data_IF_560221484686
#
_entry.id   IF_560221484686
#
_cell.length_a   1.000
_cell.length_b   1.000
_cell.length_c   1.000
_cell.angle_alpha   90.00
_cell.angle_beta   90.00
_cell.angle_gamma   90.00
#
_symmetry.space_group_name_H-M   'P 1'
#
loop_
_entity.id
_entity.type
_entity.pdbx_description
1 polymer ?
#
# COMPACT_ATOMS: atom_id res chain seq x y z
N UNK A 1 11.60 -55.93 49.79
CA UNK A 1 12.04 -56.39 51.02
C UNK A 1 13.11 -55.89 51.71
N UNK A 2 13.32 -55.94 53.54
CA UNK A 2 12.59 -57.18 53.85
C UNK A 2 11.48 -56.45 54.87
N UNK A 3 10.67 -57.07 55.37
CA UNK A 3 10.03 -57.09 56.62
C UNK A 3 10.82 -58.02 57.36
N UNK A 4 10.79 -57.61 59.01
CA UNK A 4 11.41 -58.53 60.16
C UNK A 4 10.41 -58.22 61.36
N UNK A 5 9.54 -59.29 61.09
CA UNK A 5 9.04 -59.66 62.04
C UNK A 5 9.82 -60.63 63.27
N UNK A 6 9.39 -59.65 64.52
CA UNK A 6 9.16 -60.86 65.79
C UNK A 6 8.78 -60.68 67.34
N UNK A 7 8.17 -60.78 68.26
CA UNK A 7 6.85 -61.14 69.15
C UNK A 7 8.00 -61.84 70.72
N UNK A 8 7.32 -61.77 71.72
CA UNK A 8 7.26 -61.17 72.55
C UNK A 8 7.96 -60.77 74.08
N UNK A 9 7.13 -60.61 74.64
CA UNK A 9 7.37 -60.38 76.29
C UNK A 9 7.33 -59.89 77.57
N UNK A 10 5.91 -59.35 78.37
CA UNK A 10 6.78 -59.27 80.05
C UNK A 10 7.06 -57.84 80.29
N UNK A 11 5.71 -57.72 80.85
CA UNK A 11 5.53 -56.83 82.11
C UNK A 11 6.06 -56.86 83.23
N UNK A 12 6.44 -56.87 83.97
CA UNK A 12 5.57 -55.53 84.96
C UNK A 12 6.39 -54.22 85.67
N UNK A 13 4.97 -53.44 85.77
CA UNK A 13 5.27 -51.95 86.78
C UNK A 13 6.24 -50.75 86.83
N UNK A 14 5.65 -49.48 86.40
CA UNK A 14 5.43 -48.56 87.52
C UNK A 14 5.79 -47.23 86.73
N UNK A 15 5.18 -46.47 86.81
CA UNK A 15 5.08 -44.88 87.31
C UNK A 15 5.83 -43.87 85.91
N UNK A 16 5.38 -43.53 85.07
CA UNK A 16 5.41 -42.39 84.93
C UNK A 16 4.84 -41.93 83.70
N UNK A 17 3.80 -41.16 84.08
CA UNK A 17 2.66 -39.96 83.49
C UNK A 17 3.26 -39.14 83.05
N UNK A 18 3.99 -38.66 81.73
CA UNK A 18 3.72 -37.03 81.64
C UNK A 18 2.26 -36.43 81.65
N UNK A 19 1.99 -36.10 82.58
CA UNK A 19 0.36 -34.81 82.23
C UNK A 19 0.68 -33.97 81.01
N UNK A 20 0.92 -34.42 80.14
CA UNK A 20 0.85 -33.47 78.89
C UNK A 20 -0.08 -32.66 78.94
N UNK A 21 -0.27 -31.83 79.96
CA UNK A 21 -1.47 -30.72 79.98
C UNK A 21 -1.81 -30.31 78.45
N UNK A 22 -3.17 -31.31 77.92
CA UNK A 22 -3.59 -30.84 77.30
C UNK A 22 -4.36 -29.31 77.35
N UNK A 23 -3.55 -27.89 77.07
CA UNK A 23 -3.86 -26.41 77.02
C UNK A 23 -4.89 -26.39 76.73
N UNK A 24 -5.98 -26.74 76.39
CA UNK A 24 -7.24 -26.31 75.39
C UNK A 24 -7.09 -24.76 75.74
N UNK A 25 -6.70 -24.30 75.38
CA UNK A 25 -6.92 -22.63 75.16
C UNK A 25 -8.14 -22.77 74.20
N UNK A 26 -9.04 -22.28 75.11
CA UNK A 26 -10.27 -21.95 74.20
C UNK A 26 -10.45 -21.15 73.43
N UNK A 27 -10.74 -21.40 72.26
CA UNK A 27 -10.81 -20.48 70.72
C UNK A 27 -10.97 -19.15 70.91
N UNK A 28 -10.20 -18.26 71.05
CA UNK A 28 -11.02 -16.42 70.85
C UNK A 28 -11.92 -16.44 69.75
N UNK A 29 -13.40 -16.87 69.74
CA UNK A 29 -14.21 -16.56 68.95
C UNK A 29 -14.48 -15.74 68.39
N UNK A 30 -13.85 -14.31 69.28
CA UNK A 30 -14.22 -13.10 68.85
C UNK A 30 -13.12 -12.34 67.85
N UNK A 31 -11.88 -12.92 68.51
CA UNK A 31 -10.99 -12.66 67.72
C UNK A 31 -10.94 -13.23 66.06
N UNK A 32 -11.64 -14.37 66.11
CA UNK A 32 -11.27 -15.17 64.91
C UNK A 32 -12.30 -14.63 63.80
N UNK A 33 -14.11 -14.11 64.38
CA UNK A 33 -14.62 -13.37 63.49
C UNK A 33 -14.34 -12.24 63.18
N UNK A 34 -13.40 -11.57 63.97
CA UNK A 34 -13.09 -10.50 62.96
C UNK A 34 -11.90 -10.50 62.08
N UNK A 35 -11.07 -11.52 62.33
CA UNK A 35 -10.10 -11.95 61.42
C UNK A 35 -10.84 -12.56 59.72
N UNK A 36 -11.91 -13.23 60.44
CA UNK A 36 -12.85 -13.52 58.91
C UNK A 36 -13.36 -12.58 58.39
N UNK A 37 -14.18 -11.02 59.16
CA UNK A 37 -14.69 -10.41 58.31
C UNK A 37 -13.65 -9.61 57.60
N UNK A 38 -12.24 -9.24 58.63
CA UNK A 38 -11.22 -8.51 57.36
C UNK A 38 -10.52 -9.39 56.11
N UNK A 39 -11.03 -10.44 56.45
CA UNK A 39 -10.37 -11.34 54.94
C UNK A 39 -11.44 -11.22 54.16
N UNK A 40 -13.07 -11.40 54.68
CA UNK A 40 -14.28 -11.46 53.62
C UNK A 40 -13.84 -9.85 52.83
N UNK A 41 -13.67 -8.82 53.36
CA UNK A 41 -13.82 -7.33 53.02
C UNK A 41 -12.66 -7.25 52.29
N UNK A 42 -11.34 -7.88 52.23
CA UNK A 42 -9.78 -8.12 51.59
C UNK A 42 -10.34 -8.73 50.30
N UNK A 43 -11.13 -9.70 50.02
CA UNK A 43 -11.75 -10.70 49.04
C UNK A 43 -12.64 -9.75 48.09
N UNK A 44 -13.63 -9.09 49.08
CA UNK A 44 -14.80 -8.38 48.20
C UNK A 44 -13.76 -6.86 47.39
N UNK A 45 -12.79 -6.82 48.11
CA UNK A 45 -12.03 -5.47 47.35
C UNK A 45 -11.34 -6.18 46.31
N UNK A 46 -10.67 -6.83 46.25
CA UNK A 46 -9.61 -8.06 45.42
C UNK A 46 -11.01 -8.28 44.48
N UNK A 47 -12.18 -8.51 44.46
CA UNK A 47 -12.97 -9.10 43.53
C UNK A 47 -13.66 -8.00 43.14
N UNK A 48 -13.43 -6.50 43.63
CA UNK A 48 -13.67 -5.50 42.58
C UNK A 48 -12.83 -4.95 42.13
N UNK A 49 -11.44 -5.06 42.35
CA UNK A 49 -10.26 -5.01 41.79
C UNK A 49 -10.31 -5.88 40.31
N UNK A 50 -10.74 -6.99 40.57
CA UNK A 50 -10.37 -8.08 39.48
C UNK A 50 -11.63 -7.66 38.14
N UNK A 51 -12.41 -7.44 38.97
CA UNK A 51 -13.92 -6.94 38.15
C UNK A 51 -13.67 -5.55 37.09
N UNK A 52 -12.88 -4.76 37.79
CA UNK A 52 -12.72 -3.99 37.37
C UNK A 52 -11.67 -3.74 36.29
N UNK A 53 -10.48 -4.57 36.44
CA UNK A 53 -9.48 -4.58 35.78
C UNK A 53 -10.29 -5.78 34.48
N UNK A 54 -10.72 -6.61 34.14
CA UNK A 54 -11.77 -7.19 33.37
C UNK A 54 -12.73 -6.70 32.32
N UNK A 55 -12.95 -5.76 32.58
CA UNK A 55 -14.13 -4.66 32.31
C UNK A 55 -12.79 -3.83 31.33
N UNK A 56 -11.98 -3.13 31.89
CA UNK A 56 -10.92 -2.77 31.49
C UNK A 56 -10.30 -3.49 30.10
N UNK A 57 -9.99 -4.63 30.28
CA UNK A 57 -9.64 -5.53 29.30
C UNK A 57 -10.14 -5.66 27.83
N UNK A 58 -11.73 -6.36 28.40
CA UNK A 58 -13.16 -6.33 27.37
C UNK A 58 -12.73 -4.96 26.49
N UNK A 59 -13.03 -3.48 27.32
CA UNK A 59 -13.12 -2.43 26.78
C UNK A 59 -11.89 -2.24 25.74
N UNK A 60 -10.56 -2.48 26.03
CA UNK A 60 -9.41 -2.26 25.05
C UNK A 60 -9.58 -3.59 24.13
N UNK A 61 -9.83 -5.06 24.37
CA UNK A 61 -9.98 -5.97 22.73
C UNK A 61 -11.00 -5.32 21.89
N UNK A 62 -12.23 -4.91 22.66
CA UNK A 62 -13.19 -4.45 21.66
C UNK A 62 -13.03 -3.08 20.69
N UNK A 63 -12.15 -2.35 21.66
CA UNK A 63 -11.60 -1.19 21.33
C UNK A 63 -10.66 -1.61 19.75
N UNK A 64 -9.36 -2.44 20.33
CA UNK A 64 -8.51 -3.14 19.06
C UNK A 64 -8.89 -3.98 18.37
N UNK A 65 -10.34 -4.70 18.41
CA UNK A 65 -10.93 -5.25 17.17
C UNK A 65 -11.41 -4.29 15.83
N UNK A 66 -12.07 -3.16 16.97
CA UNK A 66 -12.54 -2.04 16.05
C UNK A 66 -11.55 -1.43 15.51
N UNK A 67 -10.59 -0.94 15.85
CA UNK A 67 -9.52 -0.40 15.13
C UNK A 67 -8.69 -1.16 14.09
N UNK A 68 -8.67 -2.36 14.24
CA UNK A 68 -8.77 -3.75 13.55
C UNK A 68 -9.01 -3.65 12.35
N UNK A 69 -10.08 -3.81 12.50
CA UNK A 69 -11.56 -4.11 11.62
C UNK A 69 -11.36 -2.47 10.54
N UNK A 70 -11.55 -1.15 11.01
CA UNK A 70 -10.70 -0.18 10.21
C UNK A 70 -9.43 -0.32 9.41
N UNK A 71 -8.51 -0.85 10.19
CA UNK A 71 -7.63 -1.06 9.06
C UNK A 71 -6.80 -1.88 8.23
N UNK A 72 -7.95 -3.13 8.36
CA UNK A 72 -8.31 -4.10 7.38
C UNK A 72 -9.32 -3.24 6.67
N UNK A 73 -9.69 -2.77 6.31
CA UNK A 73 -10.66 -2.12 5.44
C UNK A 73 -9.92 -0.74 5.09
N UNK A 74 -9.20 -0.02 5.67
CA UNK A 74 -8.35 0.85 5.36
C UNK A 74 -7.00 0.22 4.16
N UNK A 75 -6.78 -0.72 4.56
CA UNK A 75 -6.08 -1.71 3.33
C UNK A 75 -6.51 -1.83 1.89
N UNK A 76 -7.99 -3.23 2.22
CA UNK A 76 -8.32 -3.31 1.79
C UNK A 76 -8.51 -2.48 0.35
N UNK A 77 -9.19 -1.11 0.96
CA UNK A 77 -9.33 -0.21 -0.15
C UNK A 77 -8.40 0.60 -0.56
N UNK A 78 -7.39 0.60 -0.05
CA UNK A 78 -5.86 1.18 -0.71
C UNK A 78 -5.33 0.44 -1.98
N UNK A 79 -5.48 -1.32 -1.46
CA UNK A 79 -5.06 -2.03 -2.72
C UNK A 79 -6.00 -2.37 -3.64
N UNK A 80 -7.39 -1.90 -3.24
CA UNK A 80 -8.17 -2.04 -4.71
C UNK A 80 -7.75 -0.53 -5.78
N UNK A 81 -7.40 0.29 -4.71
CA UNK A 81 -7.34 1.74 -5.40
C UNK A 81 -6.02 1.19 -6.53
N UNK A 82 -4.97 0.56 -5.84
CA UNK A 82 -3.33 -0.26 -6.17
C UNK A 82 -3.70 -0.70 -7.67
N UNK A 83 -4.89 -1.49 -7.35
CA UNK A 83 -5.19 -2.50 -8.49
C UNK A 83 -5.86 -2.23 -9.51
N UNK A 84 -6.66 -1.05 -9.34
CA UNK A 84 -7.52 -0.20 -10.56
C UNK A 84 -6.65 0.23 -11.10
N UNK A 85 -5.44 1.43 -10.03
CA UNK A 85 -4.10 2.04 -11.25
C UNK A 85 -3.19 1.38 -11.72
N UNK A 86 -2.97 0.48 -11.26
CA UNK A 86 -2.13 -0.94 -12.07
C UNK A 86 -3.32 -1.49 -13.47
N UNK A 87 -3.84 -1.74 -13.30
CA UNK A 87 -5.23 -2.17 -14.31
C UNK A 87 -5.13 -1.20 -15.68
N UNK A 88 -5.39 0.06 -14.95
CA UNK A 88 -5.36 1.22 -16.09
C UNK A 88 -3.94 1.61 -17.01
N UNK A 89 -2.71 1.56 -16.04
CA UNK A 89 -1.82 1.95 -16.37
C UNK A 89 -1.45 0.72 -17.74
N UNK A 90 -1.31 -0.82 -16.98
CA UNK A 90 -1.15 -1.72 -18.10
C UNK A 90 -2.15 -1.41 -19.35
N UNK A 91 -3.24 -1.19 -19.39
CA UNK A 91 -4.16 -1.06 -20.34
C UNK A 91 -4.01 0.50 -21.49
N UNK A 92 -3.35 0.99 -20.74
CA UNK A 92 -2.63 2.72 -21.40
C UNK A 92 -1.60 2.14 -21.98
N UNK A 93 -0.57 1.20 -21.61
CA UNK A 93 0.93 0.74 -22.04
C UNK A 93 0.33 -0.58 -23.44
N UNK A 94 -0.97 -1.48 -23.00
CA UNK A 94 -1.24 -1.80 -24.41
C UNK A 94 -1.88 -1.15 -25.64
N UNK A 95 -2.77 -0.21 -25.41
CA UNK A 95 -3.05 0.74 -26.24
C UNK A 95 -2.36 1.58 -27.01
N UNK A 96 -1.27 1.67 -26.09
CA UNK A 96 0.47 2.61 -27.02
C UNK A 96 0.72 1.84 -28.01
N UNK A 97 0.55 0.52 -27.35
CA UNK A 97 1.83 -0.47 -28.75
C UNK A 97 0.77 -0.81 -29.45
N UNK A 98 -0.23 -1.48 -29.43
CA UNK A 98 -1.45 -1.64 -30.34
C UNK A 98 -1.76 -0.81 -31.14
N UNK A 99 -1.49 0.76 -30.93
CA UNK A 99 -2.70 1.77 -31.35
C UNK A 99 -3.90 1.76 -31.15
N UNK A 100 -4.96 0.86 -30.65
CA UNK A 100 -6.07 0.28 -29.85
C UNK A 100 -6.95 1.10 -28.48
N UNK A 101 -7.35 2.03 -28.75
CA UNK A 101 -7.94 2.88 -27.27
C UNK A 101 -8.35 2.13 -26.22
N UNK A 102 -7.98 2.40 -25.16
CA UNK A 102 -8.10 1.67 -23.86
C UNK A 102 -9.55 1.31 -24.01
N UNK A 103 -10.23 2.10 -24.43
CA UNK A 103 -11.90 1.79 -24.27
C UNK A 103 -12.69 0.61 -25.57
N UNK A 104 -11.83 0.85 -25.97
CA UNK A 104 -12.36 -0.43 -27.40
C UNK A 104 -11.46 -1.80 -26.65
N UNK A 105 -10.35 -1.45 -26.07
CA UNK A 105 -9.59 -2.99 -25.38
C UNK A 105 -10.63 -3.10 -24.21
N UNK A 106 -11.29 -2.22 -23.32
CA UNK A 106 -12.33 -3.20 -22.50
C UNK A 106 -13.40 -4.16 -22.62
N UNK A 107 -13.60 -4.09 -24.36
CA UNK A 107 -14.56 -5.26 -24.83
C UNK A 107 -15.61 -4.20 -24.56
N UNK A 108 -16.76 -4.96 -25.25
CA UNK A 108 -18.33 -4.51 -25.22
C UNK A 108 -19.20 -3.97 -24.12
N UNK A 109 -18.73 -4.60 -23.21
CA UNK A 109 -19.39 -3.91 -22.15
C UNK A 109 -20.90 -4.61 -21.89
N UNK A 110 -21.82 -3.68 -21.44
CA UNK A 110 -23.21 -4.05 -21.54
C UNK A 110 -23.91 -3.78 -22.64
N UNK A 111 -23.25 -2.79 -23.50
CA UNK A 111 -23.54 -2.72 -24.81
C UNK A 111 -23.36 -2.69 -26.12
N UNK A 112 -23.90 -3.31 -26.44
CA UNK A 112 -22.51 -4.14 -27.52
C UNK A 112 -23.07 -3.16 -28.99
N UNK A 113 -24.37 -2.08 -29.07
CA UNK A 113 -24.26 -1.52 -30.41
C UNK A 113 -23.28 -0.08 -29.80
N UNK A 114 -23.25 0.46 -29.01
CA UNK A 114 -22.75 1.48 -28.11
C UNK A 114 -21.12 0.89 -28.70
N UNK A 115 -20.68 -0.13 -28.20
CA UNK A 115 -19.27 -0.73 -28.63
C UNK A 115 -18.80 -0.98 -30.47
N UNK A 116 -19.68 -1.84 -30.81
CA UNK A 116 -20.29 -1.57 -32.74
C UNK A 116 -19.49 -0.02 -33.32
N UNK A 117 -20.51 1.03 -32.68
CA UNK A 117 -20.71 2.41 -33.08
C UNK A 117 -18.79 3.12 -33.08
N UNK A 118 -18.12 2.59 -31.69
CA UNK A 118 -17.24 2.98 -31.23
C UNK A 118 -15.89 2.59 -31.98
N UNK A 119 -16.34 1.15 -32.42
CA UNK A 119 -15.42 0.30 -33.31
C UNK A 119 -15.53 1.09 -34.96
N UNK A 120 -16.76 1.42 -35.34
CA UNK A 120 -16.64 1.98 -36.76
C UNK A 120 -15.54 3.22 -36.57
N UNK A 121 -16.15 3.98 -35.65
CA UNK A 121 -15.46 5.63 -35.61
C UNK A 121 -13.80 5.21 -35.85
N UNK A 122 -13.41 4.21 -34.78
CA UNK A 122 -12.22 4.10 -34.78
C UNK A 122 -11.68 3.52 -36.26
N UNK A 123 -12.02 2.35 -36.76
CA UNK A 123 -11.65 2.20 -38.33
C UNK A 123 -11.74 3.55 -39.06
N UNK A 124 -12.81 4.55 -39.21
CA UNK A 124 -12.85 5.56 -39.71
C UNK A 124 -12.07 6.44 -39.97
N UNK A 125 -11.51 6.92 -38.38
CA UNK A 125 -10.54 7.76 -38.18
C UNK A 125 -9.09 7.03 -38.76
N UNK A 126 -8.76 5.61 -38.42
CA UNK A 126 -8.06 5.32 -39.05
C UNK A 126 -7.66 5.56 -40.65
N UNK A 127 -8.36 5.39 -41.29
CA UNK A 127 -9.27 5.50 -42.53
C UNK A 127 -8.60 6.94 -43.38
N UNK A 128 -9.31 7.68 -41.95
CA UNK A 128 -8.88 9.28 -42.65
C UNK A 128 -7.32 10.22 -42.40
N UNK A 129 -6.87 9.16 -41.15
CA UNK A 129 -5.47 9.51 -41.27
C UNK A 129 -4.52 8.54 -42.13
N UNK A 130 -4.89 7.57 -42.67
CA UNK A 130 -3.64 6.76 -44.37
C UNK A 130 -4.32 7.85 -45.35
N UNK A 131 -5.72 8.64 -45.56
CA UNK A 131 -5.61 9.54 -46.96
C UNK A 131 -4.92 10.58 -46.39
N UNK A 132 -4.61 11.46 -44.95
CA UNK A 132 -4.28 12.50 -45.01
C UNK A 132 -2.25 12.46 -44.96
N UNK A 133 -2.32 11.11 -44.54
CA UNK A 133 -0.80 10.91 -44.74
C UNK A 133 -0.45 10.26 -45.82
N UNK A 134 -1.25 10.56 -47.41
CA UNK A 134 -0.92 10.79 -48.39
C UNK A 134 -0.44 11.72 -48.60
N UNK A 135 0.89 11.66 -49.51
CA UNK A 135 2.05 12.80 -50.16
C UNK A 135 0.53 13.14 -51.21
N UNK A 136 0.09 14.70 -51.65
CA UNK A 136 -0.45 15.24 -51.98
C UNK A 136 0.07 14.92 -53.25
N UNK A 137 0.29 14.15 -54.48
CA UNK A 137 0.83 13.99 -55.66
C UNK A 137 0.84 15.57 -56.36
N UNK A 138 2.04 15.81 -56.68
CA UNK A 138 1.88 17.58 -56.55
C UNK A 138 2.16 17.24 -58.54
N UNK A 139 1.47 17.83 -59.10
CA UNK A 139 1.29 17.61 -60.89
C UNK A 139 3.02 17.93 -61.12
N UNK A 140 3.88 17.40 -62.06
CA UNK A 140 4.72 17.40 -62.34
C UNK A 140 5.09 18.40 -63.28
N UNK A 141 5.07 19.76 -62.71
CA UNK A 141 5.56 20.89 -63.01
C UNK A 141 6.80 20.92 -64.03
N UNK A 142 7.49 20.79 -65.24
CA UNK A 142 8.87 20.82 -65.45
C UNK A 142 9.58 22.86 -64.86
N UNK A 143 10.16 22.58 -64.17
CA UNK A 143 11.04 23.59 -63.80
C UNK A 143 12.25 23.70 -64.25
N UNK A 144 12.75 24.53 -64.83
CA UNK A 144 13.82 24.89 -66.61
C UNK A 144 15.04 24.76 -65.38
N UNK A 145 16.24 24.28 -65.93
CA UNK A 145 17.55 24.01 -65.17
C UNK A 145 18.19 25.55 -64.73
N UNK A 146 17.74 26.27 -63.76
CA UNK A 146 18.62 27.22 -63.11
C UNK A 146 18.18 27.67 -61.36
N UNK A 147 18.38 26.78 -60.67
CA UNK A 147 17.84 27.29 -59.26
C UNK A 147 18.05 25.64 -58.51
N UNK A 148 18.93 25.82 -57.46
CA UNK A 148 18.86 24.62 -56.46
C UNK A 148 17.82 25.06 -55.52
N UNK A 149 17.06 23.79 -55.10
CA UNK A 149 15.82 24.31 -54.28
C UNK A 149 15.95 24.63 -53.01
N UNK A 150 15.44 25.67 -52.72
CA UNK A 150 15.24 25.98 -51.01
C UNK A 150 14.73 25.28 -50.29
N UNK A 151 15.25 24.65 -49.15
CA UNK A 151 14.59 23.83 -48.12
C UNK A 151 13.44 24.59 -47.60
N UNK A 152 12.24 24.95 -47.51
CA UNK A 152 11.32 25.64 -46.36
C UNK A 152 10.89 24.44 -45.57
N UNK A 153 11.79 25.20 -44.13
CA UNK A 153 11.38 24.97 -42.82
C UNK A 153 12.41 25.28 -41.70
N UNK A 154 13.75 26.19 -41.90
CA UNK A 154 13.98 27.05 -41.02
C UNK A 154 14.46 28.11 -41.83
N UNK A 155 15.17 28.97 -41.46
CA UNK A 155 15.53 30.24 -41.75
C UNK A 155 17.36 30.42 -41.84
N UNK A 156 17.69 30.87 -42.58
CA UNK A 156 19.17 30.38 -43.35
C UNK A 156 20.07 30.18 -42.08
N UNK A 157 21.25 30.09 -41.83
CA UNK A 157 22.19 30.05 -41.03
C UNK A 157 22.38 31.27 -40.27
N UNK A 158 22.38 32.12 -41.77
CA UNK A 158 22.66 34.14 -41.82
C UNK A 158 21.48 34.57 -40.92
N UNK A 159 20.53 34.44 -41.61
CA UNK A 159 19.26 34.75 -40.63
C UNK A 159 19.26 34.33 -39.70
N UNK A 160 19.20 33.04 -39.12
CA UNK A 160 19.57 32.68 -37.69
C UNK A 160 20.81 33.55 -36.89
N UNK A 161 21.54 33.79 -37.24
CA UNK A 161 22.53 34.15 -36.61
C UNK A 161 21.99 36.32 -37.15
N UNK A 162 21.49 36.35 -37.81
CA UNK A 162 20.91 37.77 -37.80
C UNK A 162 19.79 37.95 -36.75
N UNK A 163 19.31 36.76 -36.72
CA UNK A 163 17.80 37.00 -35.30
C UNK A 163 18.32 37.03 -33.66
N UNK A 164 19.18 35.94 -33.99
CA UNK A 164 20.23 36.41 -32.63
C UNK A 164 20.62 37.15 -31.88
N UNK A 165 21.43 37.60 -32.85
CA UNK A 165 21.98 38.92 -32.51
C UNK A 165 21.29 40.42 -32.78
N UNK A 166 19.93 40.24 -33.23
CA UNK A 166 18.78 41.28 -32.76
C UNK A 166 18.03 40.80 -31.61
N UNK A 167 18.31 39.88 -31.26
CA UNK A 167 17.52 38.99 -29.95
C UNK A 167 18.40 39.10 -28.97
N UNK A 168 19.40 38.97 -28.80
CA UNK A 168 20.88 39.80 -28.11
C UNK A 168 21.28 38.15 -27.43
N UNK A 169 20.64 37.31 -28.33
CA UNK A 169 21.21 35.95 -27.45
C UNK A 169 22.77 35.25 -27.93
N UNK A 170 23.97 36.20 -27.19
CA UNK A 170 25.38 35.80 -27.67
C UNK A 170 25.70 34.28 -27.85
N UNK A 171 25.03 33.47 -27.06
CA UNK A 171 25.92 31.80 -26.97
C UNK A 171 24.95 31.58 -28.44
N UNK A 172 23.95 31.37 -28.57
CA UNK A 172 23.41 31.06 -30.20
C UNK A 172 24.06 31.86 -31.14
N UNK A 173 24.43 33.11 -30.89
CA UNK A 173 25.02 33.59 -32.37
C UNK A 173 26.95 33.02 -32.32
N UNK A 174 27.10 32.66 -31.52
CA UNK A 174 28.43 32.34 -31.59
C UNK A 174 28.52 30.65 -31.34
N UNK A 175 27.66 29.62 -31.35
CA UNK A 175 27.37 28.60 -31.84
C UNK A 175 27.07 28.27 -33.64
N UNK A 176 26.26 29.54 -34.01
CA UNK A 176 25.81 29.16 -35.25
C UNK A 176 26.79 29.92 -36.14
N UNK A 177 27.67 30.90 -35.73
CA UNK A 177 28.98 32.05 -36.16
C UNK A 177 30.04 30.50 -36.31
N UNK A 178 30.17 29.49 -35.03
CA UNK A 178 31.46 28.48 -35.43
C UNK A 178 30.91 27.52 -36.35
N UNK A 179 29.72 26.93 -36.41
CA UNK A 179 28.87 26.15 -37.16
C UNK A 179 29.11 26.57 -38.76
N UNK A 180 28.94 28.06 -38.98
CA UNK A 180 29.10 28.69 -40.46
C UNK A 180 30.63 28.65 -40.87
N UNK A 181 31.42 28.46 -40.09
CA UNK A 181 33.42 28.73 -40.04
C UNK A 181 33.78 27.08 -40.20
N UNK A 182 32.79 26.00 -39.87
CA UNK A 182 32.99 24.99 -39.81
C UNK A 182 32.83 24.39 -41.07
N UNK A 183 31.82 24.44 -41.74
CA UNK A 183 31.33 23.87 -42.49
C UNK A 183 32.08 25.01 -44.13
N UNK A 184 32.46 25.85 -43.74
CA UNK A 184 33.40 26.82 -45.18
C UNK A 184 34.92 26.16 -44.82
N UNK A 185 35.06 25.12 -44.43
CA UNK A 185 36.10 24.30 -44.65
C UNK A 185 36.88 22.69 -45.26
N UNK A 186 35.66 22.65 -45.51
CA UNK A 186 35.10 21.12 -46.49
C UNK A 186 35.50 21.50 -47.87
#
# INVERSE_FOLDING_TARGET
>A
MPDNTTTPAADPQSVEQPEQQASTQEPDWKAEYDKLKAQARKWEDRAKENYKARQRLDEIEEASKTEAQKQADALAASEARAKAAEARAAALEVSNETGIPVDLLAGPGDDLKAYAERLAAWQAEKAKAVEQAQPAVRPNTHIPAAQTPEYRGTLTIDEQIAAAEKAGDREKTMALKALKLGNAKQ
#
